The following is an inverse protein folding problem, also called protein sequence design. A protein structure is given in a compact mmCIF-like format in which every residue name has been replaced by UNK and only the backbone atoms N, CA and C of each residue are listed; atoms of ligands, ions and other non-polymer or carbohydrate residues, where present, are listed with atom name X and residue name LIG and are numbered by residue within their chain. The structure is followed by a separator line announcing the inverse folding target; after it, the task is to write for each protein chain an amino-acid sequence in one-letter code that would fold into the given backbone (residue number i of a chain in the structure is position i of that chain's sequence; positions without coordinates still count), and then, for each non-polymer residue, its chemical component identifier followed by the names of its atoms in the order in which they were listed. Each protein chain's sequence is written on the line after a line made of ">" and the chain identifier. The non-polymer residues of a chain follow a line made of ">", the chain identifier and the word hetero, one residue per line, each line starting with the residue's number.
data_IF_884421209209
#
_entry.id   IF_884421209209
#
_cell.length_a   1.000
_cell.length_b   1.000
_cell.length_c   1.000
_cell.angle_alpha   90.00
_cell.angle_beta   90.00
_cell.angle_gamma   90.00
#
_symmetry.space_group_name_H-M   'P 1'
#
loop_
_entity.id
_entity.type
_entity.pdbx_description
1 polymer ?
#
# COMPACT_ATOMS: atom_id res chain seq x y z
N UNK A 1 -4.95 -12.92 -8.18
CA UNK A 1 -5.50 -12.01 -7.08
C UNK A 1 -6.16 -11.16 -7.58
N UNK A 2 -7.88 -11.42 -7.75
CA UNK A 2 -8.79 -10.32 -8.94
C UNK A 2 -9.26 -9.53 -7.86
N UNK A 3 -9.28 -9.29 -6.59
CA UNK A 3 -9.69 -8.17 -5.88
C UNK A 3 -9.29 -6.99 -6.30
N UNK A 4 -9.29 -5.82 -6.32
CA UNK A 4 -8.53 -4.73 -6.89
C UNK A 4 -9.58 -3.83 -5.86
N UNK A 5 -8.81 -2.64 -5.71
CA UNK A 5 -9.28 -1.36 -5.39
C UNK A 5 -8.48 0.02 -5.45
N UNK A 6 -9.02 0.90 -5.80
CA UNK A 6 -8.89 2.36 -5.08
C UNK A 6 -9.07 3.42 -3.88
N UNK A 7 -7.72 4.11 -3.60
CA UNK A 7 -8.15 4.62 -2.12
C UNK A 7 -9.53 5.84 -2.85
N UNK A 8 -10.45 5.74 -1.47
CA UNK A 8 -11.65 6.38 -1.38
C UNK A 8 -10.72 7.70 -0.53
N UNK A 9 -11.48 9.48 -1.56
CA UNK A 9 -11.04 10.31 -0.93
C UNK A 9 -11.91 10.33 0.38
N UNK A 10 -13.35 10.13 0.23
CA UNK A 10 -15.01 10.28 1.44
C UNK A 10 -14.65 9.51 1.89
N UNK A 11 -13.05 9.52 3.15
CA UNK A 11 -13.69 8.52 4.13
C UNK A 11 -15.27 8.80 5.34
N UNK A 12 -15.98 7.77 5.20
CA UNK A 12 -17.51 7.77 6.40
C UNK A 12 -16.79 6.77 7.34
N UNK A 13 -15.50 6.33 7.48
CA UNK A 13 -15.50 5.73 8.34
C UNK A 13 -13.59 5.38 8.92
N UNK A 14 -13.12 5.84 10.28
CA UNK A 14 -11.77 6.02 10.73
C UNK A 14 -10.45 5.35 10.18
N UNK A 15 -10.59 4.64 9.17
CA UNK A 15 -9.77 4.06 8.22
C UNK A 15 -10.36 4.75 6.95
N UNK A 16 -9.09 5.13 5.66
CA UNK A 16 -9.38 5.62 4.70
C UNK A 16 -9.69 4.76 4.02
N UNK A 17 -11.27 5.24 3.28
CA UNK A 17 -11.83 4.04 2.59
C UNK A 17 -11.26 3.19 1.33
N UNK A 18 -11.44 1.90 0.94
CA UNK A 18 -11.41 1.37 0.01
C UNK A 18 -12.58 0.82 -0.92
N UNK A 19 -12.35 1.61 -2.26
CA UNK A 19 -13.78 1.24 -3.51
C UNK A 19 -13.12 -0.28 -4.19
N UNK A 20 -13.78 -0.96 -3.46
CA UNK A 20 -13.29 -2.47 -4.46
C UNK A 20 -13.75 -3.01 -5.30
N UNK A 21 -13.29 -3.19 -6.14
CA UNK A 21 -13.83 -3.72 -7.73
C UNK A 21 -13.22 -5.21 -8.33
N UNK A 22 -13.51 -5.42 -9.45
CA UNK A 22 -12.70 -6.81 -9.83
C UNK A 22 -12.28 -6.17 -11.36
N UNK A 23 -11.93 -4.64 -11.52
CA UNK A 23 -12.26 -3.95 -12.46
C UNK A 23 -11.00 -3.68 -12.50
N UNK A 24 -9.83 -3.77 -13.72
CA UNK A 24 -8.42 -3.35 -13.54
C UNK A 24 -8.03 -1.84 -14.05
N UNK A 25 -9.59 -1.24 -14.49
CA UNK A 25 -9.31 0.40 -15.14
C UNK A 25 -10.73 0.49 -14.20
N UNK A 26 -10.93 1.61 -13.01
CA UNK A 26 -11.97 2.19 -12.47
C UNK A 26 -11.92 3.57 -13.06
N UNK A 27 -12.72 4.39 -13.32
CA UNK A 27 -12.78 6.12 -13.35
C UNK A 27 -11.44 6.45 -14.12
N UNK A 28 -11.12 5.96 -14.61
CA UNK A 28 -9.89 6.42 -15.78
C UNK A 28 -8.57 5.92 -14.77
N UNK A 29 -8.92 5.79 -13.80
CA UNK A 29 -7.72 5.10 -12.48
C UNK A 29 -7.35 3.66 -12.50
N UNK A 30 -6.28 3.30 -12.65
CA UNK A 30 -5.32 1.91 -12.56
C UNK A 30 -5.68 1.70 -11.14
N UNK A 31 -6.49 0.10 -10.87
CA UNK A 31 -7.02 -0.07 -10.05
C UNK A 31 -5.90 -0.89 -9.41
N UNK A 32 -5.27 -0.97 -7.93
CA UNK A 32 -4.56 -1.54 -7.15
C UNK A 32 -4.51 -3.14 -6.40
N UNK A 33 -3.79 -4.11 -6.13
CA UNK A 33 -4.43 -5.43 -6.00
C UNK A 33 -4.66 -5.15 -4.12
N UNK A 34 -5.73 -5.87 -4.12
CA UNK A 34 -6.26 -5.49 -2.44
C UNK A 34 -5.69 -6.65 -1.63
N UNK A 35 -4.56 -7.42 -1.67
CA UNK A 35 -3.86 -8.26 -1.35
C UNK A 35 -2.66 -7.81 -1.29
N UNK A 36 -1.95 -8.10 0.18
CA UNK A 36 -0.72 -7.43 -0.17
C UNK A 36 0.35 -8.56 -0.55
N UNK A 37 1.47 -8.01 -1.20
CA UNK A 37 2.73 -8.84 -1.83
C UNK A 37 2.95 -10.05 -0.83
N UNK A 38 3.12 -11.18 -1.60
CA UNK A 38 3.58 -12.33 -0.47
C UNK A 38 4.76 -12.33 -0.27
N UNK A 39 4.53 -12.69 1.40
CA UNK A 39 5.44 -12.94 1.94
C UNK A 39 6.37 -14.04 1.94
N UNK A 40 8.37 -13.84 1.42
CA UNK A 40 9.00 -14.69 1.39
C UNK A 40 10.15 -14.64 1.97
N UNK A 41 10.58 -16.46 3.23
CA UNK A 41 11.39 -16.06 3.66
C UNK A 41 12.90 -15.39 3.54
N UNK A 42 13.69 -15.15 2.10
CA UNK A 42 14.44 -15.39 1.81
C UNK A 42 14.38 -14.34 1.26
N UNK A 43 13.87 -13.47 0.87
CA UNK A 43 13.37 -11.66 0.29
C UNK A 43 14.75 -11.18 0.22
N UNK A 44 15.45 -11.98 -1.20
CA UNK A 44 16.81 -11.08 -2.16
C UNK A 44 16.98 -9.51 -2.26
N UNK A 45 15.71 -8.98 -2.03
CA UNK A 45 15.55 -7.41 -2.50
C UNK A 45 15.50 -6.53 -0.98
N UNK A 46 15.31 -7.35 0.07
CA UNK A 46 15.27 -6.40 1.38
C UNK A 46 16.16 -5.72 1.54
N UNK A 47 17.55 -5.28 1.55
CA UNK A 47 18.40 -4.48 1.23
C UNK A 47 17.80 -3.42 0.24
N UNK A 48 17.19 -3.59 -0.51
CA UNK A 48 17.15 -2.58 -1.54
C UNK A 48 15.51 -1.66 -1.10
N UNK A 49 14.75 -2.99 -0.59
CA UNK A 49 13.31 -2.22 0.05
C UNK A 49 13.98 -1.16 1.29
N UNK A 50 14.28 -1.45 1.76
CA UNK A 50 14.68 -0.91 3.37
C UNK A 50 15.50 0.69 2.71
N UNK A 51 16.50 0.09 1.93
CA UNK A 51 17.32 1.36 1.27
C UNK A 51 16.37 2.57 0.78
N UNK A 52 15.77 2.35 -0.16
CA UNK A 52 13.94 3.02 -0.57
C UNK A 52 13.47 3.41 0.55
N UNK A 53 13.13 2.63 1.50
CA UNK A 53 12.50 3.55 2.76
C UNK A 53 13.02 4.39 3.30
N UNK A 54 13.78 3.94 3.71
CA UNK A 54 14.80 5.06 4.39
C UNK A 54 15.37 6.22 3.59
N UNK A 55 14.96 6.30 2.25
CA UNK A 55 15.42 7.74 1.77
C UNK A 55 14.03 8.41 1.70
N UNK A 56 12.83 7.54 1.80
CA UNK A 56 11.84 8.65 1.35
C UNK A 56 11.05 8.70 2.97
N UNK A 57 12.28 8.56 4.12
CA UNK A 57 11.45 8.54 5.61
C UNK A 57 10.33 7.67 6.07
N UNK A 58 10.23 6.46 5.17
CA UNK A 58 9.18 5.52 5.46
C UNK A 58 9.74 4.55 6.57
N UNK A 59 10.59 5.17 6.99
CA UNK A 59 10.63 3.31 8.14
C UNK A 59 10.22 3.81 9.33
N UNK A 60 9.42 3.25 10.27
CA UNK A 60 8.97 2.92 11.13
C UNK A 60 9.84 3.97 12.52
N UNK A 61 11.36 3.77 12.30
CA UNK A 61 12.13 3.61 13.26
C UNK A 61 12.49 5.43 12.46
N UNK A 62 12.25 6.18 12.22
CA UNK A 62 12.47 7.77 11.53
C UNK A 62 10.87 8.09 11.59
N UNK A 63 10.22 7.89 11.75
CA UNK A 63 8.71 8.55 11.90
C UNK A 63 9.14 8.80 13.88
N UNK A 64 8.65 9.93 14.10
CA UNK A 64 8.98 10.53 15.67
C UNK A 64 7.66 9.44 16.37
N UNK A 65 8.25 8.99 17.67
CA UNK A 65 7.01 8.36 18.26
C UNK A 65 6.02 9.35 18.53
N UNK A 66 4.63 9.04 18.78
CA UNK A 66 3.46 10.00 18.26
C UNK A 66 3.56 11.38 19.49
N UNK A 67 3.35 12.38 18.56
CA UNK A 67 2.96 13.45 19.10
C UNK A 67 1.23 13.67 18.50
#
# INVERSE_FOLDING_TARGET
>A
MHLMFLPDSKGTSATAGRRYTLKKVLDGQVTKSAHPARFSPDDKWSRHRITLRRRFGLLLTQTKAGQ
#
